data_IF_994742550714
#
_entry.id   IF_994742550714
#
_cell.length_a   1.000
_cell.length_b   1.000
_cell.length_c   1.000
_cell.angle_alpha   90.00
_cell.angle_beta   90.00
_cell.angle_gamma   90.00
#
_symmetry.space_group_name_H-M   'P 1'
#
loop_
_entity.id
_entity.type
_entity.pdbx_description
1 polymer ?
#
# COMPACT_ATOMS: atom_id res chain seq x y z
N UNK A 1 9.32 2.96 2.52
CA UNK A 1 8.03 2.41 2.97
C UNK A 1 8.09 1.42 3.15
N UNK A 2 8.36 0.40 4.50
CA UNK A 2 8.53 -0.92 4.26
C UNK A 2 6.88 -1.54 4.36
N UNK A 3 6.49 -0.48 5.28
CA UNK A 3 5.05 -0.71 5.50
C UNK A 3 4.23 -1.86 4.80
N UNK A 4 3.72 -1.01 3.55
CA UNK A 4 3.24 -1.60 2.61
C UNK A 4 3.70 -2.54 2.44
N UNK A 5 4.93 -2.97 1.89
CA UNK A 5 5.36 -4.31 1.54
C UNK A 5 5.79 -5.31 2.45
N UNK A 6 5.65 -5.29 3.60
CA UNK A 6 5.78 -6.07 4.37
C UNK A 6 4.04 -6.56 4.91
N UNK A 7 3.30 -6.03 4.92
CA UNK A 7 1.85 -6.05 5.11
C UNK A 7 1.16 -7.05 3.23
N UNK A 8 1.47 -6.72 2.33
CA UNK A 8 1.44 -7.38 1.17
C UNK A 8 2.13 -8.99 1.33
N UNK A 9 3.10 -9.22 1.96
CA UNK A 9 4.05 -10.22 1.85
C UNK A 9 3.52 -11.09 3.40
N UNK A 10 3.23 -10.69 4.03
CA UNK A 10 2.15 -11.71 5.20
C UNK A 10 0.76 -11.88 4.35
N UNK A 11 0.49 -11.10 3.78
CA UNK A 11 -0.90 -11.92 2.82
C UNK A 11 -0.36 -12.37 1.83
N UNK A 12 0.56 -13.07 1.73
CA UNK A 12 1.02 -13.74 0.19
C UNK A 12 0.67 -12.97 -0.87
N UNK A 13 0.75 -11.50 -1.38
CA UNK A 13 0.39 -11.13 -2.58
C UNK A 13 1.51 -10.67 -3.27
N UNK A 14 1.55 -10.92 -4.16
CA UNK A 14 2.93 -10.28 -4.96
C UNK A 14 2.04 -8.60 -5.70
N UNK A 15 2.78 -7.82 -5.87
CA UNK A 15 2.67 -6.49 -6.40
C UNK A 15 1.12 -6.51 -7.61
N UNK A 16 1.19 -7.58 -8.65
CA UNK A 16 0.32 -8.20 -9.21
C UNK A 16 -1.30 -8.09 -8.58
N UNK A 17 -0.91 -9.32 -7.65
CA UNK A 17 -1.93 -9.58 -6.75
C UNK A 17 -2.57 -8.56 -6.32
N UNK A 18 -1.91 -7.37 -5.84
CA UNK A 18 -2.67 -6.42 -4.59
C UNK A 18 -2.95 -5.27 -6.00
N UNK A 19 -2.32 -5.16 -6.74
CA UNK A 19 -2.85 -4.58 -8.06
C UNK A 19 -4.43 -4.66 -8.37
N UNK A 20 -4.54 -6.50 -8.62
CA UNK A 20 -5.74 -6.75 -8.74
C UNK A 20 -6.66 -6.65 -7.57
N UNK A 21 -6.70 -6.99 -6.70
CA UNK A 21 -7.28 -6.60 -5.38
C UNK A 21 -7.51 -5.51 -4.85
N UNK A 22 -6.81 -4.39 -4.94
CA UNK A 22 -6.74 -2.57 -4.99
C UNK A 22 -7.54 -1.87 -6.08
N UNK A 23 -7.82 -2.70 -7.23
CA UNK A 23 -7.81 -1.52 -8.42
C UNK A 23 -6.76 -0.09 -8.71
N UNK A 24 -5.61 -0.53 -8.20
CA UNK A 24 -4.47 0.30 -8.47
C UNK A 24 -3.69 0.03 -9.09
N UNK A 25 -2.59 0.58 -9.82
CA UNK A 25 -1.85 -0.30 -10.82
C UNK A 25 -0.60 -0.35 -10.53
N UNK A 26 -0.12 -2.23 -10.63
CA UNK A 26 1.05 -2.24 -10.20
C UNK A 26 2.18 -1.67 -10.21
N UNK A 27 2.45 -0.37 -10.87
CA UNK A 27 3.48 0.40 -11.64
C UNK A 27 3.11 1.50 -10.02
N UNK A 28 2.28 1.86 -9.58
CA UNK A 28 1.98 2.50 -8.29
C UNK A 28 2.20 1.87 -6.92
N UNK A 29 1.57 0.84 -7.22
CA UNK A 29 1.85 -0.03 -6.04
C UNK A 29 3.65 0.07 -5.56
N UNK A 30 4.46 -0.11 -6.71
CA UNK A 30 5.44 -0.38 -7.16
C UNK A 30 6.21 0.95 -6.38
N UNK A 31 5.52 1.78 -6.97
CA UNK A 31 6.00 3.43 -6.76
C UNK A 31 5.85 3.61 -5.21
N UNK A 32 4.79 3.61 -4.99
CA UNK A 32 4.89 3.84 -3.22
C UNK A 32 5.35 2.67 -2.67
N UNK A 33 5.72 1.25 -2.65
CA UNK A 33 6.68 0.91 -1.91
C UNK A 33 8.28 1.61 -1.86
N UNK A 34 8.74 1.66 -2.83
CA UNK A 34 10.20 2.46 -3.24
C UNK A 34 10.44 3.87 -2.70
N UNK A 35 9.21 4.95 -3.05
CA UNK A 35 9.34 6.03 -2.94
C UNK A 35 8.50 6.50 -1.89
N UNK A 36 7.41 6.11 -1.29
CA UNK A 36 6.81 6.44 -0.32
C UNK A 36 5.54 7.19 -1.18
N UNK A 37 4.58 7.71 -0.08
CA UNK A 37 3.36 8.13 -0.72
C UNK A 37 3.33 9.80 -0.98
N UNK A 38 4.46 10.21 -1.03
CA UNK A 38 4.56 12.39 -1.25
C UNK A 38 3.47 12.70 -2.19
N UNK A 39 3.71 11.90 -3.38
CA UNK A 39 2.46 12.34 -4.41
C UNK A 39 1.67 11.50 -4.83
N UNK A 40 1.23 10.62 -3.92
CA UNK A 40 0.26 9.31 -3.98
C UNK A 40 -1.33 10.33 -3.70
N UNK A 41 -2.51 9.96 -4.69
CA UNK A 41 -3.54 10.59 -4.37
C UNK A 41 -4.34 9.83 -2.58
N UNK A 42 -4.93 10.41 -1.98
CA UNK A 42 -5.34 10.02 -0.56
C UNK A 42 -6.58 8.56 -1.26
N UNK A 43 -7.21 8.71 -2.19
CA UNK A 43 -8.40 7.68 -2.44
C UNK A 43 -7.48 5.97 -2.89
N UNK A 44 -5.90 6.35 -3.44
CA UNK A 44 -5.20 5.07 -3.49
C UNK A 44 -4.94 4.83 -2.13
N UNK A 45 -4.25 5.57 -1.72
CA UNK A 45 -3.82 4.40 -0.15
C UNK A 45 -5.39 4.13 0.84
N UNK A 46 -6.24 4.70 0.32
CA UNK A 46 -7.35 3.90 1.19
C UNK A 46 -7.65 2.59 0.40
N UNK A 47 -8.07 2.58 -0.97
CA UNK A 47 -7.77 1.65 -1.90
C UNK A 47 -6.68 0.50 -1.58
N UNK A 48 -5.36 0.56 -1.10
CA UNK A 48 -4.50 -0.66 -0.70
C UNK A 48 -5.03 -0.62 0.81
N UNK A 49 -5.11 0.42 1.41
CA UNK A 49 -5.55 -0.29 3.49
C UNK A 49 -6.13 -1.05 3.03
N UNK A 50 -7.59 -0.56 2.12
CA UNK A 50 -8.72 -1.66 2.20
C UNK A 50 -8.35 -3.03 1.28
N UNK A 51 -7.49 -3.18 0.60
CA UNK A 51 -7.25 -4.62 0.27
C UNK A 51 -6.11 -5.10 1.02
N UNK A 52 -5.96 -4.45 2.16
CA UNK A 52 -4.50 -5.20 2.84
C UNK A 52 -5.24 -5.25 4.46
N UNK A 53 -7.10 -5.42 4.21
CA UNK A 53 -7.78 -5.16 5.77
C UNK A 53 -7.20 -4.42 6.74
N UNK A 54 -6.65 -3.26 6.44
CA UNK A 54 -5.46 -2.37 7.41
C UNK A 54 -6.45 -0.51 7.09
N UNK A 55 -6.20 -0.11 8.10
CA UNK A 55 -6.12 1.53 7.74
C UNK A 55 -5.47 2.00 7.22
N UNK A 56 -5.52 3.39 6.45
CA UNK A 56 -4.57 4.58 6.18
C UNK A 56 -3.43 4.66 6.89
N UNK A 57 -3.89 5.00 8.35
CA UNK A 57 -3.18 5.46 9.71
C UNK A 57 -1.73 4.19 9.94
N UNK A 58 -2.49 3.21 10.02
CA UNK A 58 -1.39 2.10 10.34
C UNK A 58 -0.84 1.81 9.13
N UNK A 59 -0.98 1.65 8.06
CA UNK A 59 -0.50 1.15 6.88
C UNK A 59 0.53 2.33 6.43
N UNK A 60 0.42 3.60 6.86
CA UNK A 60 1.12 4.42 6.35
C UNK A 60 1.79 5.72 7.28
N UNK A 61 0.92 5.88 8.40
CA UNK A 61 0.87 6.86 9.73
C UNK A 61 1.61 5.97 11.02
N UNK A 62 1.96 5.47 10.86
CA UNK A 62 2.52 4.73 12.73
C UNK A 62 2.97 5.59 13.04
N UNK A 63 3.40 5.78 14.20
CA UNK A 63 3.69 6.73 15.05
C UNK A 63 5.03 6.63 15.68
N UNK A 64 6.09 6.73 14.60
CA UNK A 64 7.31 7.01 14.64
C UNK A 64 7.50 8.15 13.74
N UNK A 65 7.73 9.42 14.79
CA UNK A 65 8.34 10.50 14.50
C UNK A 65 8.51 10.90 16.26
#
# INVERSE_FOLDING_TARGET
MLKLKIERIKKGLTQEKLSEKAGVGRVTISNIERKGIKTTPVHILEKLAKALDTTVKELFFSDEE
#
